data_IF_370771769314
#
_entry.id   IF_370771769314
#
_cell.length_a   1.000
_cell.length_b   1.000
_cell.length_c   1.000
_cell.angle_alpha   90.00
_cell.angle_beta   90.00
_cell.angle_gamma   90.00
#
_symmetry.space_group_name_H-M   'P 1'
#
loop_
_entity.id
_entity.type
_entity.pdbx_description
1 polymer ?
#
# COMPACT_ATOMS: atom_id res chain seq x y z
N UNK A 1 21.85 13.49 13.20
CA UNK A 1 20.43 13.53 12.38
C UNK A 1 21.21 13.72 10.63
N UNK A 2 21.84 14.45 10.15
CA UNK A 2 22.42 14.69 8.68
C UNK A 2 22.75 13.22 8.34
N UNK A 3 23.44 12.15 9.08
CA UNK A 3 24.12 11.37 8.91
C UNK A 3 23.01 10.06 8.82
N UNK A 4 22.36 10.18 9.70
CA UNK A 4 21.42 9.04 9.98
C UNK A 4 20.22 9.20 8.28
N UNK A 5 20.06 10.48 7.93
CA UNK A 5 19.40 10.72 6.90
C UNK A 5 19.88 10.14 5.61
N UNK A 6 20.96 10.53 5.22
CA UNK A 6 22.05 9.89 4.15
C UNK A 6 22.22 8.68 4.34
N UNK A 7 22.10 7.82 5.16
CA UNK A 7 22.64 6.60 5.75
C UNK A 7 21.22 5.45 5.18
N UNK A 8 20.08 6.19 5.64
CA UNK A 8 18.78 5.75 5.26
C UNK A 8 18.43 5.46 3.15
N UNK A 9 18.64 6.75 3.33
CA UNK A 9 18.86 7.11 1.82
C UNK A 9 19.85 5.80 0.92
N UNK A 10 20.57 6.15 1.11
CA UNK A 10 21.71 5.50 0.56
C UNK A 10 21.52 3.94 0.65
N UNK A 11 21.26 3.22 1.77
CA UNK A 11 20.73 2.10 1.76
C UNK A 11 19.64 1.85 0.93
N UNK A 12 18.14 2.55 1.11
CA UNK A 12 17.32 2.51 0.16
C UNK A 12 17.87 2.36 -0.95
N UNK A 13 18.22 3.29 -1.71
CA UNK A 13 18.75 4.03 -3.20
C UNK A 13 19.41 2.71 -3.65
N UNK A 14 20.42 2.45 -2.97
CA UNK A 14 21.46 1.23 -3.65
C UNK A 14 20.63 -0.03 -3.37
N UNK A 15 19.79 -0.32 -2.64
CA UNK A 15 19.38 -1.57 -3.06
C UNK A 15 19.93 -2.69 -1.50
N UNK A 16 20.84 -2.32 -1.11
CA UNK A 16 21.97 -2.95 -0.71
C UNK A 16 20.74 -3.96 0.28
N UNK A 17 19.95 -3.00 0.77
CA UNK A 17 18.89 -4.12 1.81
C UNK A 17 16.92 -3.94 1.56
N UNK A 18 16.50 -5.01 2.23
CA UNK A 18 14.67 -4.65 1.98
C UNK A 18 14.56 -3.34 2.22
N UNK A 19 13.48 -2.74 1.90
CA UNK A 19 13.27 -1.54 2.39
C UNK A 19 12.53 -1.03 3.90
N UNK A 20 11.86 -2.54 4.14
CA UNK A 20 11.74 -2.73 5.74
C UNK A 20 12.49 -2.99 6.83
N UNK A 21 13.36 -3.51 6.37
CA UNK A 21 14.63 -3.73 7.40
C UNK A 21 15.04 -2.18 7.29
N UNK A 22 15.69 -1.53 6.20
CA UNK A 22 16.23 0.01 6.35
C UNK A 22 15.25 0.74 7.08
N UNK A 23 14.11 0.89 7.17
CA UNK A 23 13.11 1.96 7.54
C UNK A 23 13.18 1.55 9.33
N UNK A 24 13.36 -0.14 9.80
CA UNK A 24 13.22 -0.56 10.79
C UNK A 24 14.52 -0.32 11.31
N UNK A 25 15.66 0.00 11.10
CA UNK A 25 17.22 0.44 11.47
C UNK A 25 16.78 2.13 11.72
N UNK A 26 16.37 2.61 10.21
CA UNK A 26 16.07 4.17 10.56
C UNK A 26 15.10 4.73 11.90
N UNK A 27 14.48 4.27 12.11
CA UNK A 27 13.53 4.09 13.32
C UNK A 27 14.39 3.57 14.65
N UNK A 28 15.11 2.80 14.55
CA UNK A 28 15.59 2.41 15.99
C UNK A 28 17.12 3.61 16.26
N UNK A 29 17.32 4.07 15.18
CA UNK A 29 17.97 4.62 15.05
C UNK A 29 18.54 5.96 15.77
N UNK A 30 17.13 6.53 14.79
CA UNK A 30 16.71 8.26 15.80
C UNK A 30 15.74 7.58 17.24
N UNK A 31 15.75 6.92 17.79
CA UNK A 31 15.01 6.35 18.71
C UNK A 31 16.56 6.53 19.86
N UNK A 32 17.43 5.93 19.49
CA UNK A 32 18.85 6.04 20.32
C UNK A 32 19.66 7.01 20.21
N UNK A 33 19.42 7.65 19.28
CA UNK A 33 19.86 9.25 18.89
C UNK A 33 19.25 10.65 19.97
N UNK A 34 17.75 10.21 20.44
CA UNK A 34 16.86 11.02 21.02
C UNK A 34 16.94 12.20 20.66
N UNK A 35 16.66 12.64 19.32
CA UNK A 35 17.41 14.34 19.20
C UNK A 35 16.18 15.46 19.67
N UNK A 36 15.34 14.81 19.89
CA UNK A 36 14.37 16.64 20.87
C UNK A 36 14.48 16.12 22.67
N UNK A 37 14.25 17.36 23.15
CA UNK A 37 13.44 17.45 24.12
C UNK A 37 12.54 16.24 24.51
N UNK A 38 11.50 16.65 24.19
CA UNK A 38 10.28 15.73 23.73
C UNK A 38 9.68 15.17 23.00
N UNK A 39 8.44 14.43 22.17
CA UNK A 39 8.26 14.06 21.61
C UNK A 39 9.17 12.78 20.45
N UNK A 40 10.00 12.79 21.11
CA UNK A 40 10.81 11.69 20.33
C UNK A 40 10.14 10.34 19.81
N UNK A 41 9.30 9.65 20.91
CA UNK A 41 8.39 8.66 20.92
C UNK A 41 7.05 9.19 19.85
N UNK A 42 6.56 10.38 19.51
CA UNK A 42 5.82 10.98 18.64
C UNK A 42 5.98 11.16 17.13
N UNK A 43 6.93 11.70 17.17
CA UNK A 43 7.92 12.04 15.67
C UNK A 43 8.68 10.54 15.03
N UNK A 44 9.09 9.24 15.78
CA UNK A 44 9.09 8.18 15.54
C UNK A 44 8.25 7.48 14.52
N UNK A 45 6.96 7.50 15.01
CA UNK A 45 6.31 6.68 14.81
C UNK A 45 5.25 7.52 13.68
N UNK A 46 5.60 9.16 13.43
CA UNK A 46 5.40 9.82 11.93
C UNK A 46 6.72 9.81 11.07
N UNK A 47 7.18 9.18 11.30
CA UNK A 47 8.40 9.03 10.29
C UNK A 47 8.90 7.75 10.19
N UNK A 48 8.18 6.75 10.87
CA UNK A 48 7.53 5.32 10.50
C UNK A 48 6.66 5.13 9.00
N UNK A 49 5.43 6.11 9.15
CA UNK A 49 4.75 6.14 8.65
C UNK A 49 5.18 6.60 7.19
N UNK A 50 5.57 7.84 7.32
CA UNK A 50 6.62 8.48 6.43
C UNK A 50 7.83 7.65 5.53
N UNK A 51 8.17 6.62 5.90
CA UNK A 51 9.64 5.90 5.32
C UNK A 51 8.57 4.73 4.89
N UNK A 52 7.41 4.20 5.12
CA UNK A 52 6.68 3.34 5.09
C UNK A 52 6.32 3.65 3.55
N UNK A 53 5.66 4.79 3.46
CA UNK A 53 5.12 5.52 1.90
C UNK A 53 6.04 5.81 0.92
N UNK A 54 7.12 6.00 1.30
CA UNK A 54 8.05 6.04 0.35
C UNK A 54 8.51 5.17 -0.18
N UNK A 55 8.59 3.88 0.65
CA UNK A 55 8.70 2.72 -0.14
C UNK A 55 7.02 1.73 -0.77
N UNK A 56 6.37 2.72 -0.47
CA UNK A 56 5.16 1.97 -1.25
C UNK A 56 4.42 1.10 -0.19
N UNK A 57 4.40 0.77 1.08
CA UNK A 57 3.75 0.41 2.09
C UNK A 57 2.55 1.23 2.41
N UNK A 58 1.74 1.03 2.18
CA UNK A 58 0.40 2.49 2.67
C UNK A 58 -0.68 1.70 3.73
N UNK A 59 -0.59 0.40 4.65
CA UNK A 59 -1.34 0.01 5.08
C UNK A 59 -1.60 1.08 6.33
N UNK A 60 -0.36 2.31 6.56
CA UNK A 60 -1.27 2.56 7.43
C UNK A 60 -2.24 3.69 7.18
N UNK A 61 -2.66 4.17 6.23
CA UNK A 61 -3.46 5.12 5.28
C UNK A 61 -5.52 4.34 5.90
N UNK A 62 -5.52 2.84 6.41
CA UNK A 62 -6.15 2.64 7.05
C UNK A 62 -6.29 1.92 7.94
N UNK A 63 -5.37 1.52 8.29
CA UNK A 63 -4.84 0.77 9.76
C UNK A 63 -3.74 1.72 11.07
N UNK A 64 -4.23 1.97 11.69
CA UNK A 64 -3.13 2.87 12.89
C UNK A 64 -2.49 1.46 13.54
N UNK A 65 -1.31 2.32 12.94
CA UNK A 65 0.40 1.44 13.65
C UNK A 65 0.42 1.50 14.98
N UNK A 66 0.44 3.11 15.53
CA UNK A 66 0.35 3.54 16.88
C UNK A 66 -0.67 2.42 17.29
N UNK A 67 -1.83 2.33 17.08
CA UNK A 67 -2.63 1.51 18.08
C UNK A 67 -2.42 0.48 18.30
N UNK A 68 -1.56 -0.63 16.95
CA UNK A 68 -0.71 -1.69 17.02
C UNK A 68 0.28 -1.32 17.86
N UNK A 69 1.02 -0.77 18.10
CA UNK A 69 2.07 -0.36 18.73
C UNK A 69 1.81 -0.36 20.29
N UNK A 70 0.79 0.42 20.87
CA UNK A 70 -0.08 0.98 21.93
C UNK A 70 -0.44 -0.70 22.83
N UNK A 71 -0.90 -1.21 21.60
CA UNK A 71 -1.56 -2.89 22.27
C UNK A 71 -0.67 -3.31 22.54
N UNK A 72 0.54 -3.35 22.23
CA UNK A 72 2.09 -4.12 21.92
C UNK A 72 3.03 -3.64 23.03
N UNK A 73 2.82 -2.32 23.88
CA UNK A 73 3.68 -1.55 24.17
C UNK A 73 4.97 -2.24 25.35
N UNK A 74 4.55 -3.48 25.60
CA UNK A 74 5.44 -4.39 26.58
C UNK A 74 6.38 -4.94 25.73
N UNK A 75 6.04 -5.55 24.68
CA UNK A 75 6.86 -5.96 23.55
C UNK A 75 8.02 -4.94 22.76
N UNK A 76 7.08 -3.37 22.29
CA UNK A 76 7.48 -2.75 21.67
C UNK A 76 8.99 -2.57 22.87
N UNK A 77 8.68 -1.90 24.27
CA UNK A 77 9.91 -1.47 25.03
C UNK A 77 10.87 -2.33 25.43
N UNK A 78 10.62 -3.74 25.16
CA UNK A 78 11.34 -5.36 25.74
C UNK A 78 12.62 -5.53 23.72
N UNK A 79 12.04 -5.13 22.89
CA UNK A 79 12.23 -5.19 21.76
C UNK A 79 13.94 -4.00 21.51
N UNK A 80 13.33 -2.43 21.71
CA UNK A 80 13.69 -1.26 21.70
C UNK A 80 14.82 -1.72 22.87
N UNK A 81 15.01 -1.90 23.68
CA UNK A 81 15.85 -2.53 24.88
C UNK A 81 17.08 -3.24 24.75
N UNK A 82 16.57 -4.20 24.26
CA UNK A 82 17.53 -5.67 23.61
C UNK A 82 18.09 -4.69 22.11
N UNK A 83 17.45 -4.24 21.44
CA UNK A 83 18.35 -3.43 20.38
C UNK A 83 19.10 -2.67 20.62
N UNK A 84 18.92 -1.41 21.61
CA UNK A 84 19.67 -0.26 21.68
C UNK A 84 21.03 -0.62 22.70
N UNK A 85 21.07 -1.75 22.97
CA UNK A 85 22.33 -2.47 23.41
C UNK A 85 23.46 -2.22 23.14
N UNK A 86 24.61 -1.54 23.80
CA UNK A 86 25.82 -1.18 23.04
C UNK A 86 25.89 -0.22 21.40
N UNK A 87 24.64 0.36 21.21
CA UNK A 87 24.25 1.02 20.60
C UNK A 87 24.95 1.90 19.60
N UNK A 88 25.90 2.54 20.60
CA UNK A 88 27.14 3.96 20.65
C UNK A 88 28.30 3.44 20.94
N UNK A 89 28.00 1.92 20.68
CA UNK A 89 29.88 1.06 20.23
C UNK A 89 29.47 0.47 19.12
N UNK A 90 28.45 0.43 18.22
CA UNK A 90 28.40 -0.45 16.95
C UNK A 90 27.86 -1.98 16.92
N UNK A 91 27.87 -2.66 17.97
CA UNK A 91 27.89 -3.82 18.75
C UNK A 91 26.42 -4.26 18.99
N UNK A 92 25.78 -3.37 18.71
CA UNK A 92 23.90 -3.96 18.84
C UNK A 92 23.52 -4.81 17.92
N UNK A 93 22.49 -5.69 18.57
CA UNK A 93 21.80 -6.85 17.65
C UNK A 93 20.35 -5.78 17.22
N UNK A 94 19.93 -5.66 16.16
CA UNK A 94 18.62 -4.86 15.32
C UNK A 94 17.85 -5.46 15.41
N UNK A 95 17.78 -7.19 15.41
CA UNK A 95 16.86 -8.19 15.33
C UNK A 95 15.87 -8.46 16.27
N UNK A 96 15.85 -8.28 17.46
CA UNK A 96 14.62 -7.76 18.48
C UNK A 96 13.57 -6.94 18.05
N UNK A 97 14.27 -6.29 17.42
CA UNK A 97 13.57 -4.80 17.11
C UNK A 97 12.91 -4.75 15.33
N UNK A 98 13.72 -5.63 14.60
CA UNK A 98 13.36 -5.74 13.08
C UNK A 98 11.85 -6.80 13.41
N UNK A 99 12.25 -7.48 14.18
CA UNK A 99 10.84 -8.58 14.50
C UNK A 99 9.59 -7.84 14.96
N UNK A 100 9.77 -7.09 16.10
CA UNK A 100 8.86 -6.42 16.17
C UNK A 100 8.18 -5.90 15.76
N UNK A 101 9.03 -4.79 14.25
CA UNK A 101 8.55 -3.64 13.17
C UNK A 101 8.10 -4.55 12.17
N UNK A 102 8.40 -5.70 12.24
CA UNK A 102 7.88 -6.65 10.99
C UNK A 102 6.53 -7.07 12.04
N UNK A 103 6.50 -7.93 12.34
CA UNK A 103 4.88 -8.10 13.43
C UNK A 103 4.15 -6.90 13.08
N UNK A 104 4.53 -5.56 13.45
CA UNK A 104 3.63 -4.44 13.68
C UNK A 104 3.15 -4.16 12.21
N UNK A 105 4.03 -4.04 11.25
CA UNK A 105 3.60 -4.12 9.78
C UNK A 105 2.50 -5.26 9.33
N UNK A 106 2.83 -6.60 9.81
CA UNK A 106 2.30 -7.76 9.00
C UNK A 106 0.93 -7.87 9.74
N UNK A 107 0.96 -7.31 11.30
CA UNK A 107 -0.76 -7.19 12.00
C UNK A 107 -1.64 -5.85 10.77
N UNK A 108 -0.54 -5.13 10.94
CA UNK A 108 -1.85 -4.43 9.99
C UNK A 108 -2.45 -4.70 9.00
N UNK A 109 -1.65 -5.53 8.21
CA UNK A 109 -1.86 -5.87 6.89
C UNK A 109 -2.93 -7.22 7.00
N UNK A 110 -2.50 -7.68 8.20
CA UNK A 110 -3.71 -8.99 8.44
C UNK A 110 -5.45 -8.37 8.97
N UNK A 111 -5.06 -7.02 10.12
CA UNK A 111 -6.34 -6.08 10.05
C UNK A 111 -6.92 -6.02 9.14
N UNK A 112 -6.10 -5.27 7.99
CA UNK A 112 -6.72 -4.42 6.49
C UNK A 112 -7.27 -5.52 5.61
N UNK A 113 -6.82 -6.74 5.53
CA UNK A 113 -6.89 -7.78 4.74
C UNK A 113 -8.81 -8.54 5.26
N UNK A 114 -8.62 -8.62 6.55
CA UNK A 114 -9.64 -8.49 7.48
C UNK A 114 -11.22 -7.19 7.08
N UNK A 115 -10.75 -6.56 7.44
CA UNK A 115 -11.79 -5.34 7.46
C UNK A 115 -11.93 -5.24 5.44
N UNK A 116 -11.07 -5.43 5.06
CA UNK A 116 -11.41 -5.01 3.11
C UNK A 116 -12.28 -6.46 2.99
N UNK A 117 -12.07 -7.43 3.45
CA UNK A 117 -13.02 -8.98 2.91
C UNK A 117 -14.10 -8.75 3.56
N UNK A 118 -14.66 -8.37 4.76
CA UNK A 118 -15.54 -7.73 4.95
C UNK A 118 -16.69 -6.82 4.29
N UNK A 119 -16.35 -6.18 3.32
CA UNK A 119 -16.90 -4.80 3.01
C UNK A 119 -17.04 -5.40 1.73
N UNK A 120 -18.33 -5.12 1.93
CA UNK A 120 -19.26 -5.94 0.75
C UNK A 120 -19.26 -4.29 -0.70
N UNK A 121 -18.68 -4.50 -1.84
CA UNK A 121 -18.44 -3.54 -2.70
C UNK A 121 -20.14 -2.62 -2.93
N UNK A 122 -19.81 -1.10 -3.29
CA UNK A 122 -21.57 -0.67 -3.11
C UNK A 122 -21.70 -1.19 -4.51
N UNK A 123 -23.30 -1.30 -4.63
CA UNK A 123 -23.89 -1.39 -5.48
C UNK A 123 -23.60 -0.43 -6.74
N UNK A 124 -22.60 -1.10 -7.55
CA UNK A 124 -22.61 -0.39 -9.02
C UNK A 124 -21.17 -0.36 -8.86
N UNK A 125 -20.43 -0.77 -7.77
CA UNK A 125 -18.85 -0.71 -8.19
C UNK A 125 -18.35 -1.39 -9.14
N UNK A 126 -18.96 -2.60 -9.64
CA UNK A 126 -18.62 -3.73 -10.50
C UNK A 126 -18.59 -2.56 -12.00
N UNK A 127 -19.85 -2.04 -12.08
CA UNK A 127 -20.31 -1.03 -13.06
C UNK A 127 -19.07 0.28 -13.41
N UNK A 128 -18.70 0.50 -12.50
CA UNK A 128 -18.12 1.80 -12.21
C UNK A 128 -16.44 1.08 -12.69
N UNK A 129 -16.11 0.30 -12.15
CA UNK A 129 -14.80 -0.08 -12.85
C UNK A 129 -14.71 -0.76 -14.29
N UNK A 130 -15.46 -1.14 -14.73
CA UNK A 130 -15.78 -1.27 -16.05
C UNK A 130 -15.84 -0.02 -17.27
N UNK A 131 -16.34 0.77 -16.60
CA UNK A 131 -16.54 2.17 -17.24
C UNK A 131 -15.25 2.68 -17.23
N UNK A 132 -14.55 3.01 -16.25
CA UNK A 132 -13.37 3.41 -15.77
C UNK A 132 -12.41 2.70 -17.04
N UNK A 133 -12.21 0.97 -17.23
CA UNK A 133 -11.40 0.29 -17.95
C UNK A 133 -11.85 0.68 -19.74
N UNK A 134 -13.41 1.12 -19.78
CA UNK A 134 -13.94 1.41 -21.15
C UNK A 134 -13.27 2.95 -21.50
N UNK A 135 -13.04 3.77 -20.58
CA UNK A 135 -12.96 5.30 -20.29
C UNK A 135 -11.30 4.98 -20.53
N UNK A 136 -10.44 4.03 -20.37
CA UNK A 136 -9.05 4.42 -20.80
C UNK A 136 -8.27 3.58 -22.01
N UNK A 137 -9.54 3.15 -22.83
CA UNK A 137 -9.22 2.58 -24.36
C UNK A 137 -8.86 3.54 -25.29
N UNK A 138 -7.85 3.70 -25.69
CA UNK A 138 -7.59 4.40 -27.19
C UNK A 138 -8.24 3.62 -28.27
N UNK A 139 -8.94 3.81 -28.61
CA UNK A 139 -9.54 3.39 -30.03
C UNK A 139 -10.32 2.30 -29.96
N UNK A 140 -10.47 1.34 -30.90
CA UNK A 140 -11.27 0.44 -30.82
C UNK A 140 -11.06 -0.97 -30.04
N UNK A 141 -12.11 -1.16 -28.83
CA UNK A 141 -11.91 -2.57 -28.35
C UNK A 141 -12.70 -3.33 -28.09
N UNK A 142 -12.16 -4.07 -27.77
CA UNK A 142 -13.47 -5.86 -27.82
C UNK A 142 -14.17 -6.29 -25.92
N UNK A 143 -14.57 -6.75 -26.11
CA UNK A 143 -14.89 -7.22 -24.31
C UNK A 143 -13.71 -7.91 -23.85
N UNK A 144 -13.21 -8.73 -24.53
CA UNK A 144 -11.91 -9.28 -24.34
C UNK A 144 -10.85 -8.43 -23.52
N UNK A 145 -10.71 -7.23 -24.17
CA UNK A 145 -9.37 -5.91 -23.68
C UNK A 145 -10.45 -5.66 -22.46
N UNK A 146 -11.56 -5.51 -22.23
CA UNK A 146 -12.06 -5.12 -20.81
C UNK A 146 -11.97 -6.11 -19.13
N UNK A 147 -12.16 -7.55 -20.27
CA UNK A 147 -11.91 -8.62 -19.40
C UNK A 147 -10.47 -9.05 -18.70
N UNK A 148 -10.00 -8.61 -19.64
CA UNK A 148 -7.95 -8.49 -19.25
C UNK A 148 -7.54 -7.05 -18.07
N UNK A 149 -8.10 -5.91 -18.59
CA UNK A 149 -8.02 -4.96 -17.95
C UNK A 149 -9.22 -5.53 -16.36
N UNK A 150 -10.00 -6.13 -16.48
CA UNK A 150 -11.03 -6.35 -15.64
C UNK A 150 -11.33 -7.82 -14.81
N UNK A 151 -10.19 -8.37 -14.38
CA UNK A 151 -10.24 -10.24 -14.29
C UNK A 151 -11.17 -10.52 -13.00
N UNK A 152 -12.05 -9.57 -11.88
CA UNK A 152 -12.73 -9.75 -11.68
C UNK A 152 -14.05 -9.62 -11.56
N UNK A 153 -14.73 -9.09 -12.95
CA UNK A 153 -15.59 -9.29 -13.67
C UNK A 153 -16.18 -10.13 -14.72
N UNK A 154 -17.49 -10.51 -13.94
CA UNK A 154 -18.11 -11.37 -15.43
C UNK A 154 -18.26 -10.72 -16.52
N UNK A 155 -18.08 -11.82 -17.92
CA UNK A 155 -18.51 -11.04 -18.92
C UNK A 155 -19.62 -11.10 -19.44
N UNK A 156 -21.15 -11.62 -18.90
CA UNK A 156 -22.05 -10.57 -18.61
C UNK A 156 -22.25 -9.46 -18.26
N UNK A 157 -21.56 -8.96 -16.91
CA UNK A 157 -21.59 -7.72 -16.44
C UNK A 157 -21.00 -7.00 -17.65
N UNK A 158 -19.73 -7.06 -17.69
CA UNK A 158 -19.05 -6.22 -18.77
C UNK A 158 -20.34 -5.66 -20.24
N UNK A 159 -20.66 -6.58 -20.82
CA UNK A 159 -22.07 -7.03 -21.56
C UNK A 159 -22.99 -5.56 -21.33
N UNK A 160 -24.12 -6.10 -19.93
CA UNK A 160 -24.75 -5.41 -19.76
C UNK A 160 -24.31 -3.49 -19.40
N UNK A 161 -22.89 -3.40 -19.32
CA UNK A 161 -22.96 -1.97 -19.14
C UNK A 161 -22.58 -1.86 -20.29
N UNK A 162 -21.93 -2.13 -21.37
CA UNK A 162 -21.69 -1.82 -22.77
C UNK A 162 -23.14 -1.64 -23.39
N UNK A 163 -24.40 -2.10 -23.19
CA UNK A 163 -25.64 -2.24 -23.83
C UNK A 163 -25.95 -0.76 -23.30
N UNK A 164 -25.71 -0.68 -21.66
CA UNK A 164 -26.26 0.18 -21.06
C UNK A 164 -25.62 1.86 -21.85
N UNK A 165 -24.23 1.87 -21.95
CA UNK A 165 -23.42 2.88 -22.32
C UNK A 165 -23.97 3.24 -24.12
N UNK A 166 -24.27 2.05 -24.39
CA UNK A 166 -25.11 2.10 -26.14
C UNK A 166 -25.98 2.90 -26.36
N UNK A 167 -26.64 2.63 -25.58
CA UNK A 167 -28.13 3.43 -25.24
C UNK A 167 -27.95 4.42 -24.82
N UNK A 168 -26.93 5.17 -24.01
CA UNK A 168 -26.53 6.20 -23.73
C UNK A 168 -25.98 6.95 -24.73
N UNK A 169 -25.41 6.31 -25.66
CA UNK A 169 -24.73 7.09 -26.66
C UNK A 169 -23.23 7.40 -26.32
N UNK A 170 -23.00 7.17 -25.52
CA UNK A 170 -21.11 7.11 -24.82
C UNK A 170 -20.47 6.08 -26.15
N UNK A 171 -20.87 4.98 -26.31
CA UNK A 171 -19.92 4.21 -27.48
C UNK A 171 -21.32 3.78 -28.77
N UNK A 172 -19.97 2.86 -29.62
CA UNK A 172 -20.76 2.47 -30.71
C UNK A 172 -20.24 1.14 -31.11
N UNK A 173 -20.99 0.04 -31.18
CA UNK A 173 -20.59 -1.48 -31.76
C UNK A 173 -20.43 -1.40 -33.13
N UNK A 174 -19.26 -1.55 -33.89
CA UNK A 174 -18.50 -1.93 -35.03
C UNK A 174 -19.08 -3.32 -35.50
N UNK A 175 -19.48 -3.95 -34.91
CA UNK A 175 -19.56 -5.90 -35.41
C UNK A 175 -20.99 -6.13 -34.49
N UNK A 176 -20.85 -7.31 -35.02
CA UNK A 176 -21.75 -8.12 -34.06
C UNK A 176 -21.18 -9.29 -33.94
N UNK A 177 -21.58 -10.13 -32.44
CA UNK A 177 -20.80 -11.50 -32.25
C UNK A 177 -20.12 -11.37 -31.49
N UNK A 178 -19.04 -12.28 -30.97
CA UNK A 178 -17.92 -12.65 -29.78
C UNK A 178 -17.02 -11.32 -29.98
N UNK A 179 -16.69 -11.43 -31.42
CA UNK A 179 -15.52 -10.51 -31.56
C UNK A 179 -15.87 -9.02 -32.23
N UNK A 180 -17.13 -8.21 -31.58
CA UNK A 180 -17.80 -6.93 -31.99
C UNK A 180 -17.20 -6.42 -31.22
N UNK A 181 -16.23 -5.35 -32.26
CA UNK A 181 -15.18 -4.54 -31.66
C UNK A 181 -16.28 -2.86 -30.97
N UNK A 182 -15.78 -1.95 -30.34
CA UNK A 182 -16.62 -1.16 -29.98
C UNK A 182 -15.65 -0.10 -30.12
N UNK A 183 -15.89 1.02 -30.23
CA UNK A 183 -15.90 2.53 -30.35
C UNK A 183 -16.35 3.74 -29.47
N UNK A 184 -15.43 4.51 -28.83
CA UNK A 184 -16.17 5.50 -27.78
C UNK A 184 -16.44 6.53 -28.98
N UNK A 185 -17.73 7.23 -28.49
CA UNK A 185 -18.02 8.67 -29.18
C UNK A 185 -17.02 9.12 -28.45
N UNK A 186 -16.28 10.05 -29.19
CA UNK A 186 -15.80 11.69 -28.67
C UNK A 186 -17.02 12.40 -28.05
N UNK A 187 -16.18 12.79 -26.68
CA UNK A 187 -17.54 13.78 -26.67
C UNK A 187 -16.77 15.66 -27.25
#
# INVERSE_FOLDING_TARGET
MEQLCLAYENSVNQMKYPSLYSTACLILDFLCIHPFRDGNGRVSRLLTLLALYQNGFVVGKYISLERIIEQSKETYYEALNKSSQRWHESKHDVMPWFHFFLGTVLNAYKEFEERAGNVKPPRGAKTEIIIKAIEKQLGEFSISDIEKECPAVSRVMIKKVLDKMQKEKKIKSLGKGQSAKWKRMAY
#
